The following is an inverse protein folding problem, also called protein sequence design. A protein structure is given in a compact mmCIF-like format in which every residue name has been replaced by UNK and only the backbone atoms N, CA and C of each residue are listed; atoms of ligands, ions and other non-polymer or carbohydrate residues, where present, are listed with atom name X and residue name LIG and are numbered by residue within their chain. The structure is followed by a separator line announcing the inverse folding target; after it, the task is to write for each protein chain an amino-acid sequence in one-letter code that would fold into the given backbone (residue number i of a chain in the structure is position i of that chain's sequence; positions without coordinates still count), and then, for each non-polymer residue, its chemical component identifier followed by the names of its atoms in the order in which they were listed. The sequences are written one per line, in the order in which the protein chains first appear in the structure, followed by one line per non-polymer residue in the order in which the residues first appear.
data_IF_025805235715
#
_entry.id   IF_025805235715
#
_cell.length_a   1.000
_cell.length_b   1.000
_cell.length_c   1.000
_cell.angle_alpha   90.00
_cell.angle_beta   90.00
_cell.angle_gamma   90.00
#
_symmetry.space_group_name_H-M   'P 1'
#
loop_
_entity.id
_entity.type
_entity.pdbx_description
1 polymer ?
#
# COMPACT_ATOMS: atom_id res chain seq x y z
N UNK A 1 -8.13 -10.54 -5.38
CA UNK A 1 -6.88 -9.86 -6.14
C UNK A 1 -7.24 -9.42 -7.47
N UNK A 2 -6.27 -8.69 -7.61
CA UNK A 2 -6.34 -7.64 -9.10
C UNK A 2 -4.56 -7.50 -9.17
N UNK A 3 -3.86 -8.42 -9.77
CA UNK A 3 -2.37 -7.50 -9.90
C UNK A 3 -1.70 -7.87 -11.29
N UNK A 4 -1.62 -7.06 -11.87
CA UNK A 4 -1.02 -6.43 -13.14
C UNK A 4 0.45 -5.91 -13.59
N UNK A 5 1.12 -6.15 -12.78
CA UNK A 5 2.81 -5.44 -12.20
C UNK A 5 3.76 -6.13 -13.20
N UNK A 6 3.61 -7.29 -13.42
CA UNK A 6 5.02 -7.81 -14.20
C UNK A 6 3.96 -8.55 -15.29
N UNK A 7 4.85 -8.56 -16.73
CA UNK A 7 5.19 -9.16 -17.75
C UNK A 7 3.95 -10.47 -17.91
N UNK A 8 4.41 -11.17 -16.94
CA UNK A 8 3.49 -13.05 -16.88
C UNK A 8 2.23 -13.02 -16.36
N UNK A 9 1.24 -11.98 -16.30
CA UNK A 9 0.28 -11.90 -15.92
C UNK A 9 -0.79 -12.43 -16.60
N UNK A 10 -1.51 -12.82 -16.21
CA UNK A 10 -2.65 -14.48 -16.79
C UNK A 10 -3.20 -13.63 -18.05
N UNK A 11 -3.16 -14.44 -19.05
CA UNK A 11 -3.41 -14.11 -20.32
C UNK A 11 -3.43 -12.79 -20.64
N UNK A 12 -1.90 -11.83 -20.13
CA UNK A 12 -1.58 -10.49 -20.27
C UNK A 12 -2.66 -9.45 -20.08
N UNK A 13 -3.46 -9.36 -18.86
CA UNK A 13 -4.19 -8.68 -18.57
C UNK A 13 -4.12 -8.39 -17.00
N UNK A 14 -4.42 -9.62 -16.17
CA UNK A 14 -4.40 -9.62 -14.74
C UNK A 14 -4.27 -10.88 -14.32
N UNK A 15 -3.37 -10.97 -13.25
CA UNK A 15 -4.18 -12.36 -12.23
C UNK A 15 -5.14 -11.75 -11.08
N UNK A 16 -6.62 -12.68 -11.39
CA UNK A 16 -7.52 -12.69 -10.41
C UNK A 16 -8.40 -13.33 -9.74
N UNK A 17 -7.35 -14.42 -9.44
CA UNK A 17 -7.54 -15.72 -8.53
C UNK A 17 -6.40 -16.02 -7.76
N UNK A 18 -5.22 -16.21 -8.22
CA UNK A 18 -3.99 -16.19 -7.75
C UNK A 18 -2.58 -16.17 -9.32
N UNK A 19 -1.81 -15.26 -8.49
CA UNK A 19 -0.64 -14.52 -9.17
C UNK A 19 0.28 -16.19 -10.17
N UNK A 20 0.18 -15.76 -11.19
CA UNK A 20 1.15 -16.61 -11.88
C UNK A 20 2.70 -16.88 -11.59
N UNK A 21 3.05 -15.78 -11.03
CA UNK A 21 4.00 -15.91 -9.98
C UNK A 21 3.73 -16.97 -8.10
N UNK A 22 2.68 -17.06 -8.19
CA UNK A 22 2.39 -17.96 -7.14
C UNK A 22 1.86 -16.84 -6.03
N UNK A 23 1.98 -16.01 -6.13
CA UNK A 23 0.92 -14.66 -5.02
C UNK A 23 -0.41 -15.59 -4.97
N UNK A 24 -0.57 -15.73 -3.84
CA UNK A 24 -1.79 -15.79 -3.35
C UNK A 24 -3.09 -14.61 -3.15
N UNK A 25 -3.73 -15.17 -2.88
CA UNK A 25 -5.22 -14.15 -2.87
C UNK A 25 -4.83 -12.60 -1.25
N UNK A 26 -4.54 -13.64 -0.74
CA UNK A 26 -3.91 -13.06 0.89
C UNK A 26 -2.99 -12.31 0.96
N UNK A 27 -2.03 -12.80 0.17
CA UNK A 27 -0.57 -11.75 0.14
C UNK A 27 -1.12 -10.90 -0.48
N UNK A 28 -1.86 -11.06 -1.99
CA UNK A 28 -2.27 -9.68 -2.98
C UNK A 28 -2.66 -8.31 -1.88
N UNK A 29 -3.49 -8.79 -1.59
CA UNK A 29 -4.21 -7.55 -0.97
C UNK A 29 -3.48 -7.19 0.42
N UNK A 30 -2.89 -8.15 0.99
CA UNK A 30 -1.78 -7.19 2.22
C UNK A 30 -0.86 -6.19 1.02
N UNK A 31 -0.50 -6.35 0.43
CA UNK A 31 0.48 -5.95 -0.43
C UNK A 31 -0.21 -4.18 -1.19
N UNK A 32 -1.53 -4.64 -1.50
CA UNK A 32 -2.75 -3.12 -1.57
C UNK A 32 -2.60 -2.53 -0.61
N UNK A 33 -2.89 -3.49 0.31
CA UNK A 33 -3.14 -2.26 1.63
C UNK A 33 -1.66 -1.80 2.65
N UNK A 34 -0.54 -2.33 1.98
CA UNK A 34 0.53 -2.13 2.63
C UNK A 34 1.13 -0.58 1.46
N UNK A 35 0.80 -0.57 0.17
CA UNK A 35 0.95 0.45 -0.65
C UNK A 35 0.05 1.88 0.19
N UNK A 36 -1.21 1.61 0.54
CA UNK A 36 -2.40 2.04 0.87
C UNK A 36 -1.72 3.05 2.43
N UNK A 37 -1.18 1.99 2.75
CA UNK A 37 -1.20 2.57 4.48
C UNK A 37 0.21 3.23 4.17
N UNK A 38 1.15 3.28 3.11
CA UNK A 38 2.52 4.07 2.25
C UNK A 38 2.30 5.19 1.73
N UNK A 39 1.04 5.48 1.17
CA UNK A 39 0.39 6.75 0.56
C UNK A 39 0.15 7.58 1.45
N UNK A 40 -0.62 7.04 3.09
CA UNK A 40 -0.79 7.94 3.99
C UNK A 40 0.61 8.42 4.90
N UNK A 41 1.45 7.57 5.30
CA UNK A 41 3.00 8.18 5.63
C UNK A 41 3.44 8.92 5.02
N UNK A 42 3.57 8.49 3.00
CA UNK A 42 3.94 10.10 2.33
C UNK A 42 3.30 10.92 2.10
N UNK A 43 2.10 11.05 2.45
CA UNK A 43 1.22 12.15 2.48
C UNK A 43 1.50 13.33 3.91
N UNK A 44 1.82 12.77 4.89
CA UNK A 44 2.03 13.04 5.76
C UNK A 44 3.63 13.89 6.00
N UNK A 45 4.88 13.05 5.40
CA UNK A 45 5.97 12.99 5.09
C UNK A 45 5.88 14.72 4.45
N UNK A 46 5.32 14.31 3.29
CA UNK A 46 5.10 15.37 2.41
C UNK A 46 5.11 17.09 3.14
N UNK A 47 3.98 17.05 4.06
CA UNK A 47 3.49 17.89 4.86
C UNK A 47 4.55 18.34 5.92
N UNK A 48 4.86 17.51 6.64
CA UNK A 48 6.42 17.62 7.60
C UNK A 48 7.22 18.13 7.18
N UNK A 49 7.88 17.88 5.76
CA UNK A 49 8.73 18.47 4.77
C UNK A 49 8.58 20.11 4.80
N UNK A 50 7.35 20.28 4.07
CA UNK A 50 7.23 22.01 3.94
C UNK A 50 7.27 22.74 5.18
N UNK A 51 7.07 22.25 6.34
CA UNK A 51 7.18 22.88 7.79
C UNK A 51 8.94 22.52 7.99
N UNK A 52 10.05 22.04 7.32
CA UNK A 52 11.30 21.73 7.71
C UNK A 52 11.46 20.31 8.80
N UNK A 53 10.31 19.86 8.70
CA UNK A 53 10.99 18.69 9.48
C UNK A 53 11.28 17.16 8.64
N UNK A 54 12.13 17.04 8.15
CA UNK A 54 12.94 15.67 7.62
C UNK A 54 13.21 14.89 8.71
N UNK A 55 12.70 13.66 8.32
CA UNK A 55 13.41 12.42 8.59
C UNK A 55 13.51 10.84 7.36
N UNK A 56 14.54 11.17 7.35
CA UNK A 56 15.87 10.08 6.12
C UNK A 56 15.21 8.94 6.62
N UNK A 57 15.39 7.87 8.08
CA UNK A 57 14.56 6.79 8.27
C UNK A 57 13.50 7.15 7.40
N UNK A 58 12.15 7.49 7.49
CA UNK A 58 10.72 7.26 7.37
C UNK A 58 10.91 7.35 5.15
N UNK A 59 11.93 7.91 4.74
CA UNK A 59 11.80 7.68 3.23
C UNK A 59 12.58 6.21 2.74
N UNK A 60 13.55 6.27 3.96
CA UNK A 60 14.22 4.82 3.72
C UNK A 60 12.97 3.55 3.96
N UNK A 61 12.53 3.89 5.09
CA UNK A 61 11.13 2.69 5.47
C UNK A 61 10.08 2.58 3.97
N UNK A 62 9.85 3.60 2.74
CA UNK A 62 9.08 3.92 2.50
C UNK A 62 9.37 3.57 1.09
N UNK A 63 10.81 2.99 0.65
CA UNK A 63 11.68 2.63 -0.15
C UNK A 63 11.83 1.14 0.15
N UNK A 64 11.84 0.84 1.43
CA UNK A 64 12.26 -0.65 2.20
C UNK A 64 10.47 -1.10 1.26
N UNK A 65 9.69 -1.01 1.92
CA UNK A 65 8.18 -1.29 2.21
C UNK A 65 7.96 -1.40 0.39
N UNK A 66 7.82 -0.35 -0.47
CA UNK A 66 7.67 -0.44 -1.95
C UNK A 66 8.62 -1.54 -2.28
N UNK A 67 9.68 -1.92 -1.82
CA UNK A 67 10.45 -2.42 -2.85
C UNK A 67 9.57 -4.35 -1.89
N UNK A 68 9.23 -4.33 -0.96
CA UNK A 68 8.82 -5.69 -0.59
C UNK A 68 7.50 -6.21 -1.45
N UNK A 69 6.70 -5.29 -1.95
CA UNK A 69 5.57 -5.86 -3.24
C UNK A 69 6.23 -6.32 -4.35
N UNK A 70 7.44 -5.79 -5.01
CA UNK A 70 7.39 -6.21 -5.92
C UNK A 70 7.30 -7.54 -6.64
N UNK A 71 7.56 -7.87 -7.56
CA UNK A 71 7.05 -9.36 -8.12
C UNK A 71 8.15 -10.33 -7.28
N UNK A 72 8.15 -11.41 -7.03
CA UNK A 72 9.00 -12.28 -6.20
C UNK A 72 9.83 -12.10 -5.10
N UNK A 73 9.60 -10.41 -4.45
CA UNK A 73 10.53 -10.16 -3.18
C UNK A 73 9.57 -11.07 -1.90
N UNK A 74 8.36 -10.42 -1.88
CA UNK A 74 8.31 -11.12 -0.54
C UNK A 74 6.28 -11.82 -0.46
N UNK A 75 6.42 -12.66 -0.37
CA UNK A 75 4.99 -13.68 -0.01
C UNK A 75 4.69 -14.15 1.49
N UNK A 76 5.64 -13.42 2.27
CA UNK A 76 5.27 -13.69 4.10
C UNK A 76 3.99 -13.09 4.30
N UNK A 77 2.77 -13.22 4.94
CA UNK A 77 1.80 -12.50 5.23
C UNK A 77 2.11 -11.98 6.36
N UNK A 78 2.81 -12.16 7.60
CA UNK A 78 3.25 -11.75 8.38
C UNK A 78 3.74 -10.80 8.66
N UNK A 79 5.51 -10.95 7.74
CA UNK A 79 6.09 -9.75 7.15
C UNK A 79 5.43 -8.82 6.94
N UNK A 80 4.14 -8.55 5.91
CA UNK A 80 3.47 -7.57 5.13
C UNK A 80 2.84 -6.81 5.94
N UNK A 81 2.40 -7.98 6.95
CA UNK A 81 1.37 -6.89 8.14
C UNK A 81 2.18 -6.07 9.18
N UNK A 82 3.61 -6.75 9.35
CA UNK A 82 4.59 -5.65 10.15
C UNK A 82 4.78 -4.20 9.23
N UNK A 83 4.89 -4.36 8.05
CA UNK A 83 4.97 -3.60 7.24
C UNK A 83 3.85 -2.43 7.38
N UNK A 84 2.82 -2.97 7.47
CA UNK A 84 1.69 -2.24 7.29
C UNK A 84 1.54 -1.42 8.89
N UNK A 85 1.70 -2.09 10.08
CA UNK A 85 1.93 -1.49 11.55
C UNK A 85 2.73 -0.79 11.33
N UNK A 86 4.19 -0.71 10.66
CA UNK A 86 5.42 0.13 11.18
C UNK A 86 4.80 1.81 10.25
N UNK A 87 4.16 1.67 9.05
CA UNK A 87 4.07 2.78 8.05
C UNK A 87 2.74 3.39 9.07
N UNK A 88 1.76 3.25 9.70
CA UNK A 88 1.16 3.35 10.40
C UNK A 88 1.50 4.06 11.80
N UNK A 89 2.53 3.85 12.76
CA UNK A 89 3.42 4.16 13.57
C UNK A 89 3.92 5.21 13.10
N UNK A 90 4.43 5.10 12.23
CA UNK A 90 5.70 6.35 11.63
C UNK A 90 4.84 7.70 11.22
N UNK A 91 3.78 7.24 10.38
CA UNK A 91 2.74 8.27 10.30
C UNK A 91 2.26 9.25 11.39
N UNK A 92 1.73 8.27 12.27
CA UNK A 92 0.92 9.39 13.36
C UNK A 92 2.68 9.37 14.72
N UNK A 93 3.42 9.25 14.32
CA UNK A 93 4.20 9.23 14.93
C UNK A 93 5.07 11.05 14.34
N UNK A 94 5.06 10.79 12.85
CA UNK A 94 5.93 11.66 12.24
C UNK A 94 4.64 13.39 12.24
N UNK A 95 2.76 13.16 12.09
CA UNK A 95 1.88 13.97 12.49
C UNK A 95 2.35 14.69 13.73
N UNK A 96 2.26 14.18 15.02
CA UNK A 96 2.61 14.70 16.01
C UNK A 96 3.83 15.81 15.85
N UNK A 97 5.19 14.69 15.76
CA UNK A 97 6.08 15.60 15.77
C UNK A 97 6.03 16.81 15.01
N UNK A 98 5.65 16.47 13.94
CA UNK A 98 5.73 18.26 13.04
C UNK A 98 4.53 18.82 13.01
N UNK A 99 3.35 18.48 14.44
CA UNK A 99 2.24 19.17 13.87
C UNK A 99 1.40 19.02 12.81
N UNK A 100 1.47 18.50 12.10
CA UNK A 100 0.52 18.00 10.58
C UNK A 100 -0.50 17.51 10.70
N UNK A 101 -1.13 18.10 10.35
CA UNK A 101 -2.94 18.08 10.15
C UNK A 101 -2.92 17.53 8.69
N UNK A 102 -3.47 16.41 8.43
CA UNK A 102 -3.71 15.44 6.77
C UNK A 102 -4.99 15.18 7.23
N UNK A 103 -6.08 15.59 6.44
CA UNK A 103 -6.79 14.87 6.73
C UNK A 103 -7.71 13.80 5.27
N UNK A 104 -7.14 12.70 5.24
CA UNK A 104 -7.47 11.77 3.92
C UNK A 104 -7.51 10.30 4.21
N UNK A 105 -8.40 9.69 3.55
CA UNK A 105 -8.96 8.25 3.75
C UNK A 105 -7.68 7.25 4.58
N UNK A 106 -6.94 7.40 3.63
CA UNK A 106 -5.46 6.75 4.43
C UNK A 106 -4.63 7.30 5.30
N UNK A 107 -4.85 8.62 5.61
CA UNK A 107 -4.05 9.06 7.18
C UNK A 107 -4.80 9.02 8.45
N UNK A 108 -6.17 8.10 8.05
CA UNK A 108 -7.35 7.71 9.33
C UNK A 108 -6.81 6.13 9.25
N UNK A 109 -6.35 5.83 8.47
CA UNK A 109 -6.49 4.28 8.42
C UNK A 109 -6.21 3.43 9.64
N UNK A 110 -6.35 2.84 10.11
CA UNK A 110 -5.85 2.10 11.30
C UNK A 110 -5.90 0.68 11.09
N UNK A 111 -4.82 -0.18 11.18
CA UNK A 111 -4.71 -1.74 11.01
C UNK A 111 -5.10 -2.58 12.28
N UNK A 112 -6.00 -3.63 11.65
CA UNK A 112 -6.58 -4.69 12.47
C UNK A 112 -5.90 -5.42 12.68
N UNK A 113 -5.97 -5.72 14.52
CA UNK A 113 -4.60 -6.76 15.51
C UNK A 113 -4.51 -7.89 14.86
N UNK A 114 -5.62 -8.33 14.58
CA UNK A 114 -5.74 -9.61 13.79
C UNK A 114 -5.37 -10.08 12.20
N UNK A 115 -5.02 -11.10 12.17
CA UNK A 115 -4.64 -11.52 10.44
C UNK A 115 -6.24 -11.00 9.90
N UNK A 116 -6.60 -11.99 10.62
CA UNK A 116 -8.19 -12.13 9.66
C UNK A 116 -9.27 -10.71 9.67
N UNK A 117 -9.04 -10.09 10.84
CA UNK A 117 -9.54 -8.96 10.52
C UNK A 117 -8.68 -7.59 9.46
N UNK A 118 -7.32 -8.05 9.36
CA UNK A 118 -6.46 -7.30 8.70
C UNK A 118 -6.94 -7.15 7.03
N UNK A 119 -6.85 -8.22 6.96
CA UNK A 119 -7.50 -9.16 5.11
C UNK A 119 -8.87 -9.11 5.18
N UNK A 120 -9.88 -8.65 5.71
CA UNK A 120 -11.37 -8.15 5.64
C UNK A 120 -10.47 -6.76 5.04
N UNK A 121 -10.03 -5.97 6.62
CA UNK A 121 -9.73 -4.43 5.95
C UNK A 121 -8.82 -4.08 4.02
N UNK A 122 -8.82 -5.39 4.06
CA UNK A 122 -7.55 -4.82 3.18
C UNK A 122 -7.99 -5.40 1.64
N UNK A 123 -9.14 -6.37 1.88
CA UNK A 123 -10.08 -6.64 0.65
C UNK A 123 -11.16 -5.39 0.25
N UNK A 124 -11.07 -4.58 1.19
CA UNK A 124 -12.51 -3.42 1.04
C UNK A 124 -11.39 -2.28 0.57
N UNK A 125 -10.19 -2.06 0.02
CA UNK A 125 -9.21 -1.40 -0.43
C UNK A 125 -8.49 -2.23 -1.53
N UNK A 126 -8.91 -3.36 -2.00
CA UNK A 126 -8.32 -4.07 -3.09
C UNK A 126 -7.79 -3.23 -4.01
N UNK A 127 -6.87 -3.32 -5.40
CA UNK A 127 -7.00 -2.18 -6.37
C UNK A 127 -7.59 -3.19 -7.24
N UNK A 128 -8.63 -3.45 -7.57
CA UNK A 128 -9.71 -4.05 -8.45
C UNK A 128 -10.38 -3.13 -9.45
N UNK A 129 -10.38 -3.55 -10.23
CA UNK A 129 -10.54 -3.06 -11.81
C UNK A 129 -12.17 -2.14 -11.60
N UNK A 130 -13.37 -2.34 -10.96
CA UNK A 130 -13.92 -2.00 -10.35
C UNK A 130 -13.69 -0.43 -9.57
N UNK A 131 -13.03 -0.99 -8.80
CA UNK A 131 -12.78 0.81 -8.04
C UNK A 131 -11.92 1.92 -8.68
N UNK A 132 -11.52 0.93 -9.68
CA UNK A 132 -10.47 2.41 -10.77
C UNK A 132 -11.18 2.60 -12.03
N UNK A 133 -12.96 2.04 -12.49
CA UNK A 133 -13.34 1.85 -13.79
C UNK A 133 -14.42 3.61 -12.72
N UNK A 134 -14.61 3.77 -11.33
CA UNK A 134 -15.45 4.99 -11.25
C UNK A 134 -14.18 6.09 -10.81
N UNK A 135 -13.00 6.22 -11.51
CA UNK A 135 -12.05 7.20 -11.49
C UNK A 135 -11.54 7.37 -13.33
N UNK A 136 -12.05 6.06 -13.95
CA UNK A 136 -11.40 6.36 -15.25
C UNK A 136 -10.71 5.31 -15.32
N UNK A 137 -10.61 4.54 -17.05
CA UNK A 137 -9.82 3.97 -17.12
C UNK A 137 -8.29 3.85 -17.26
N UNK A 138 -7.96 5.51 -17.85
CA UNK A 138 -7.07 6.16 -18.26
C UNK A 138 -6.11 6.78 -16.81
N UNK A 139 -7.08 7.48 -15.79
CA UNK A 139 -6.21 7.60 -14.71
C UNK A 139 -5.78 6.75 -13.70
N UNK A 140 -6.68 5.27 -13.80
CA UNK A 140 -6.13 4.09 -13.03
C UNK A 140 -4.56 3.77 -14.00
N UNK A 141 -4.68 3.61 -15.53
CA UNK A 141 -3.57 3.10 -15.92
C UNK A 141 -2.42 3.94 -15.42
N UNK A 142 -2.65 5.35 -15.28
CA UNK A 142 -1.59 6.45 -15.03
C UNK A 142 -0.95 5.70 -13.54
N UNK A 143 -2.19 5.82 -12.80
CA UNK A 143 -1.44 5.35 -11.38
C UNK A 143 -0.91 4.57 -11.12
N UNK A 144 -1.20 3.21 -11.67
CA UNK A 144 -0.62 2.28 -11.95
C UNK A 144 0.85 1.90 -12.50
N UNK A 145 0.47 2.57 -13.60
CA UNK A 145 2.49 3.07 -14.04
C UNK A 145 3.54 4.14 -13.31
N UNK A 146 2.47 4.56 -12.64
CA UNK A 146 3.82 5.69 -11.52
C UNK A 146 3.88 4.99 -9.86
N UNK A 147 3.36 4.11 -9.38
CA UNK A 147 3.08 3.15 -8.49
C UNK A 147 4.58 2.57 -8.36
#
# INVERSE_FOLDING_TARGET
MFCNQCEQTAKGFACTVRGVCGKTHETDVLQDLLIYACAGLAEVTLEAEKKGVKKPEVDFFLMEAIFSTLTNVNFDPERIKAYIERAVELRDSLKHEAKVEVDTPWTHFKPAKSMEELIKQAEEREIEPTVMKEEGEDVASLKLTIL
#
